data_IF_361761892913
#
_entry.id   IF_361761892913
#
_cell.length_a   1.000
_cell.length_b   1.000
_cell.length_c   1.000
_cell.angle_alpha   90.00
_cell.angle_beta   90.00
_cell.angle_gamma   90.00
#
_symmetry.space_group_name_H-M   'P 1'
#
loop_
_entity.id
_entity.type
_entity.pdbx_description
1 polymer ?
#
# COMPACT_ATOMS: atom_id res chain seq x y z
N UNK A 1 10.39 28.33 -6.82
CA UNK A 1 11.16 29.28 -7.53
C UNK A 1 11.61 30.89 -6.73
N UNK A 2 12.65 31.41 -7.42
CA UNK A 2 13.53 32.78 -7.18
C UNK A 2 12.90 33.92 -7.43
N UNK A 3 11.66 34.59 -7.08
CA UNK A 3 11.13 36.11 -7.94
C UNK A 3 12.34 36.50 -7.72
N UNK A 4 13.19 37.59 -9.54
CA UNK A 4 14.15 38.76 -9.22
C UNK A 4 13.17 39.71 -9.68
N UNK A 5 13.31 40.09 -10.61
CA UNK A 5 12.68 41.55 -11.25
C UNK A 5 11.33 40.77 -11.71
N UNK A 6 10.64 39.39 -11.75
CA UNK A 6 9.30 38.96 -11.98
C UNK A 6 8.64 39.46 -13.45
N UNK A 7 9.58 39.80 -14.46
CA UNK A 7 9.18 39.89 -15.56
C UNK A 7 9.01 38.57 -16.36
N UNK A 8 9.71 37.19 -15.90
CA UNK A 8 9.21 35.98 -16.61
C UNK A 8 8.26 35.33 -15.50
N UNK A 9 7.73 35.75 -14.74
CA UNK A 9 6.83 34.52 -13.76
C UNK A 9 5.54 35.30 -13.87
N UNK A 10 4.72 34.07 -13.68
CA UNK A 10 3.61 34.13 -14.01
C UNK A 10 3.05 34.63 -12.06
N UNK A 11 2.26 35.43 -12.17
CA UNK A 11 1.45 35.98 -10.79
C UNK A 11 0.43 34.78 -10.55
N UNK A 12 -0.41 34.19 -11.49
CA UNK A 12 -1.49 32.85 -11.11
C UNK A 12 -0.72 31.42 -11.05
N UNK A 13 0.39 31.56 -11.97
CA UNK A 13 0.77 29.92 -12.40
C UNK A 13 1.68 29.75 -12.42
N UNK A 14 2.71 30.21 -11.67
CA UNK A 14 3.88 30.17 -11.03
C UNK A 14 3.90 29.95 -10.00
N UNK A 15 4.72 28.99 -9.13
CA UNK A 15 5.38 28.47 -7.94
C UNK A 15 5.92 29.76 -7.13
N UNK A 16 5.73 30.56 -7.10
CA UNK A 16 6.43 32.39 -6.30
C UNK A 16 5.97 31.91 -4.84
N UNK A 17 4.87 31.99 -5.27
CA UNK A 17 3.69 31.36 -3.61
C UNK A 17 3.93 30.77 -2.53
N UNK A 18 4.38 30.29 -1.32
CA UNK A 18 4.24 29.38 -0.46
C UNK A 18 3.26 28.81 -0.69
N UNK A 19 1.96 28.94 -1.04
CA UNK A 19 0.72 28.45 -1.62
C UNK A 19 0.55 27.49 -3.04
N UNK A 20 1.75 27.62 -3.57
CA UNK A 20 1.91 26.77 -5.00
C UNK A 20 1.07 27.81 -6.16
N UNK A 21 0.14 27.26 -7.08
CA UNK A 21 -0.21 27.73 -7.70
C UNK A 21 -1.21 28.69 -7.47
N UNK A 22 -1.21 30.24 -7.55
CA UNK A 22 -2.29 30.59 -6.93
C UNK A 22 -3.80 30.47 -7.54
N UNK A 23 -3.98 30.15 -8.73
CA UNK A 23 -4.88 29.52 -9.97
C UNK A 23 -5.55 28.69 -9.05
N UNK A 24 -4.83 27.53 -8.88
CA UNK A 24 -5.09 26.01 -7.99
C UNK A 24 -5.33 26.23 -6.33
N UNK A 25 -4.75 27.29 -5.62
CA UNK A 25 -5.10 27.70 -4.53
C UNK A 25 -6.63 28.34 -4.33
N UNK A 26 -6.31 29.45 -4.99
CA UNK A 26 -7.88 30.52 -4.88
C UNK A 26 -9.08 30.14 -5.68
N UNK A 27 -9.01 28.81 -6.57
CA UNK A 27 -10.04 28.50 -7.58
C UNK A 27 -10.12 30.08 -8.58
N UNK A 28 -11.52 29.93 -9.36
CA UNK A 28 -12.31 30.42 -10.28
C UNK A 28 -12.40 32.00 -10.04
N UNK A 29 -12.34 32.12 -8.68
CA UNK A 29 -13.17 33.60 -7.79
C UNK A 29 -11.45 34.02 -7.58
N UNK A 30 -10.70 33.52 -7.46
CA UNK A 30 -9.52 33.89 -7.16
C UNK A 30 -9.19 35.49 -7.74
N UNK A 31 -9.57 35.74 -9.11
CA UNK A 31 -8.92 36.67 -10.31
C UNK A 31 -9.99 37.79 -9.54
N UNK A 32 -11.10 37.58 -8.91
CA UNK A 32 -12.15 38.71 -8.94
C UNK A 32 -12.05 39.63 -7.15
N UNK A 33 -11.34 38.49 -6.49
CA UNK A 33 -10.74 38.65 -4.78
C UNK A 33 -9.70 39.17 -5.12
N UNK A 34 -8.76 39.08 -5.69
CA UNK A 34 -7.25 39.73 -5.99
C UNK A 34 -7.50 40.97 -6.80
N UNK A 35 -8.42 40.85 -7.55
CA UNK A 35 -8.53 41.92 -8.51
C UNK A 35 -7.04 42.12 -9.66
N UNK A 36 -6.69 40.87 -9.73
CA UNK A 36 -5.54 40.61 -10.58
C UNK A 36 -5.56 40.20 -12.31
N UNK A 37 -5.77 40.42 -13.11
CA UNK A 37 -5.97 39.84 -14.38
C UNK A 37 -5.68 38.31 -14.73
N UNK A 38 -5.63 37.57 -15.08
CA UNK A 38 -5.10 36.19 -15.44
C UNK A 38 -4.00 36.52 -15.90
N UNK A 39 -3.19 36.69 -17.13
CA UNK A 39 -2.17 36.95 -17.90
C UNK A 39 -0.84 37.58 -16.72
N UNK A 40 -1.67 37.83 -15.22
CA UNK A 40 -0.62 39.42 -15.09
C UNK A 40 1.07 38.33 -14.71
N UNK A 41 1.85 38.99 -14.95
CA UNK A 41 2.85 38.74 -14.49
C UNK A 41 3.13 39.44 -13.22
N UNK A 42 4.21 38.77 -12.27
CA UNK A 42 5.00 39.41 -10.85
C UNK A 42 5.32 40.84 -10.88
N UNK A 43 6.25 41.21 -12.33
CA UNK A 43 6.18 42.28 -12.12
C UNK A 43 5.04 43.73 -12.07
N UNK A 44 4.22 42.90 -13.17
CA UNK A 44 3.07 44.12 -13.35
C UNK A 44 2.52 44.66 -11.99
N UNK A 45 2.43 43.34 -10.84
CA UNK A 45 1.29 43.52 -9.91
C UNK A 45 2.28 44.52 -8.87
N UNK A 46 3.58 44.45 -9.42
CA UNK A 46 4.65 44.84 -8.13
C UNK A 46 5.06 45.98 -8.79
N UNK A 47 4.71 46.21 -10.17
CA UNK A 47 5.03 47.98 -10.44
C UNK A 47 3.54 48.76 -10.39
N UNK A 48 2.51 48.11 -10.33
CA UNK A 48 1.45 48.60 -10.30
C UNK A 48 1.31 49.57 -8.69
N UNK A 49 0.85 50.59 -8.19
CA UNK A 49 0.43 51.00 -6.57
C UNK A 49 -0.97 50.54 -6.78
N UNK A 50 -1.48 49.37 -5.93
CA UNK A 50 -2.50 48.84 -6.10
C UNK A 50 -2.82 49.00 -4.34
N UNK A 51 -4.21 49.18 -3.69
CA UNK A 51 -4.55 49.79 -2.50
C UNK A 51 -5.23 48.13 -1.81
N UNK A 52 -3.86 47.68 -0.99
CA UNK A 52 -3.92 46.60 -0.07
C UNK A 52 -5.68 46.58 0.24
N UNK A 53 -6.33 45.23 0.24
CA UNK A 53 -7.80 45.17 0.63
C UNK A 53 -7.54 44.25 1.74
N UNK A 54 -8.33 44.28 3.21
CA UNK A 54 -8.64 43.21 3.62
C UNK A 54 -9.66 42.25 3.53
N UNK A 55 -9.23 41.04 3.65
CA UNK A 55 -9.79 39.99 2.44
C UNK A 55 -10.18 39.37 4.12
N UNK A 56 -12.36 38.88 3.85
CA UNK A 56 -12.49 38.07 4.91
C UNK A 56 -11.57 36.56 4.77
N UNK A 57 -11.38 36.30 4.00
CA UNK A 57 -10.49 34.94 3.61
C UNK A 57 -8.99 35.34 3.61
N UNK A 58 -8.49 33.96 4.84
CA UNK A 58 -7.29 34.15 5.24
C UNK A 58 -6.10 34.19 4.19
N UNK A 59 -6.25 33.04 3.56
CA UNK A 59 -5.15 32.96 2.33
C UNK A 59 -5.20 34.84 1.07
N UNK A 60 -6.26 34.82 1.45
CA UNK A 60 -5.97 36.14 0.34
C UNK A 60 -4.88 37.24 1.19
N UNK A 61 -5.23 37.55 2.41
CA UNK A 61 -4.86 38.01 3.24
C UNK A 61 -3.08 37.62 3.36
N UNK A 62 -2.78 36.76 3.13
CA UNK A 62 -1.28 35.65 3.22
C UNK A 62 -1.07 36.35 1.66
N UNK A 63 -1.46 36.06 0.58
CA UNK A 63 -0.97 36.45 -0.67
C UNK A 63 -0.79 37.62 -0.72
N UNK A 64 -1.64 38.98 0.19
CA UNK A 64 -1.09 40.27 0.00
C UNK A 64 0.18 40.72 0.87
N UNK A 65 0.26 40.01 1.47
CA UNK A 65 1.60 39.91 2.56
C UNK A 65 3.14 39.38 1.49
N UNK A 66 2.80 38.51 1.22
CA UNK A 66 4.20 38.01 0.12
C UNK A 66 4.05 39.14 -0.87
N UNK A 67 3.00 39.50 -2.05
CA UNK A 67 3.49 40.68 -2.77
C UNK A 67 3.78 41.79 -1.56
N UNK A 68 3.40 42.42 -0.80
CA UNK A 68 4.19 43.24 0.34
C UNK A 68 5.78 43.44 0.38
N UNK A 69 6.34 42.17 1.00
CA UNK A 69 7.39 41.22 1.10
C UNK A 69 8.35 41.84 -0.13
N UNK A 70 7.94 41.23 -1.35
CA UNK A 70 8.27 41.08 -2.83
C UNK A 70 8.92 42.21 -2.92
N UNK A 71 7.66 43.33 -2.73
CA UNK A 71 7.83 44.78 -3.18
C UNK A 71 8.90 45.44 -2.44
N UNK A 72 8.89 45.11 -0.70
CA UNK A 72 10.01 45.26 -0.25
C UNK A 72 11.86 44.86 -0.35
N UNK A 73 11.45 43.42 -0.65
CA UNK A 73 12.65 42.82 -1.05
C UNK A 73 13.20 43.09 -2.60
N UNK A 74 12.78 44.14 -3.17
CA UNK A 74 12.68 44.33 -5.01
C UNK A 74 14.15 43.43 -5.14
N UNK A 75 14.34 42.48 -5.73
CA UNK A 75 15.89 41.95 -6.01
C UNK A 75 15.62 42.40 -7.85
N UNK A 76 16.51 43.11 -8.86
CA UNK A 76 16.25 43.59 -9.83
C UNK A 76 17.58 42.28 -10.79
N UNK A 77 17.77 41.11 -10.32
CA UNK A 77 18.02 40.15 -10.71
C UNK A 77 17.16 39.62 -11.81
N UNK A 78 17.37 38.44 -12.47
CA UNK A 78 16.56 37.43 -13.17
C UNK A 78 15.89 36.57 -12.47
N UNK A 79 14.26 36.05 -12.94
CA UNK A 79 13.56 35.20 -12.10
C UNK A 79 14.12 33.94 -12.41
N UNK A 80 14.34 32.95 -11.08
CA UNK A 80 15.14 31.84 -11.33
C UNK A 80 14.32 30.62 -10.80
N UNK A 81 14.01 29.71 -12.09
CA UNK A 81 13.31 28.24 -11.85
C UNK A 81 13.72 27.72 -10.75
N UNK A 82 13.53 27.39 -10.05
CA UNK A 82 13.95 25.89 -9.22
C UNK A 82 13.50 24.82 -9.20
N UNK A 83 14.12 23.85 -8.28
CA UNK A 83 13.38 22.34 -8.56
C UNK A 83 13.23 21.85 -6.76
N UNK A 84 11.89 21.52 -6.99
CA UNK A 84 11.82 21.27 -5.20
C UNK A 84 12.50 19.90 -5.24
N UNK A 85 13.02 19.54 -3.97
CA UNK A 85 13.67 18.80 -3.51
C UNK A 85 13.16 18.20 -2.18
N UNK A 86 13.01 17.05 -1.94
CA UNK A 86 13.03 16.69 -0.74
C UNK A 86 12.92 17.74 0.87
N UNK A 87 11.79 17.68 1.89
CA UNK A 87 12.23 18.92 2.91
C UNK A 87 11.91 20.09 2.63
N UNK A 88 10.64 20.66 1.64
CA UNK A 88 10.85 21.69 1.12
C UNK A 88 12.42 22.16 0.43
N UNK A 89 13.50 21.79 0.29
CA UNK A 89 14.15 22.77 -0.18
C UNK A 89 14.16 22.83 -1.69
N UNK A 90 14.69 23.98 -2.49
CA UNK A 90 15.24 24.27 -3.38
C UNK A 90 16.30 24.20 -4.05
N UNK A 91 16.53 24.17 -5.36
CA UNK A 91 17.95 23.68 -6.17
C UNK A 91 17.92 24.16 -7.30
N UNK A 92 19.26 24.96 -7.62
CA UNK A 92 19.29 25.29 -9.66
C UNK A 92 19.36 24.46 -9.91
N UNK A 93 19.77 22.50 -9.73
CA UNK A 93 19.89 21.39 -10.16
C UNK A 93 19.24 20.15 -10.17
N UNK A 94 18.69 19.25 -11.07
CA UNK A 94 17.45 17.87 -10.97
C UNK A 94 18.41 17.02 -9.95
N UNK A 95 18.13 16.29 -9.09
CA UNK A 95 18.56 15.13 -8.75
C UNK A 95 17.15 14.05 -8.63
N UNK A 96 17.87 13.31 -9.60
CA UNK A 96 16.70 12.07 -9.59
C UNK A 96 16.32 11.12 -8.11
N UNK A 97 17.17 11.33 -7.36
CA UNK A 97 17.43 10.83 -6.06
C UNK A 97 16.27 11.76 -4.93
N UNK A 98 16.56 13.06 -4.97
CA UNK A 98 15.40 14.16 -4.35
C UNK A 98 14.45 14.01 -4.81
N UNK A 99 14.01 14.12 -6.06
CA UNK A 99 12.89 13.66 -6.77
C UNK A 99 11.97 12.56 -5.77
N UNK A 100 12.41 11.38 -5.90
CA UNK A 100 12.56 10.29 -5.70
C UNK A 100 11.84 10.28 -4.47
N UNK A 101 12.83 11.09 -3.58
CA UNK A 101 12.32 11.06 -2.08
C UNK A 101 11.38 11.87 -1.51
N UNK A 102 11.15 12.75 -2.60
CA UNK A 102 10.04 13.67 -2.70
C UNK A 102 8.53 13.12 -2.98
N UNK A 103 8.81 11.99 -4.11
CA UNK A 103 7.44 11.17 -4.27
C UNK A 103 7.33 10.31 -3.52
N UNK A 104 8.07 9.68 -2.50
CA UNK A 104 8.05 8.09 -2.46
C UNK A 104 7.19 8.69 -1.06
N UNK A 105 6.33 7.76 -0.63
CA UNK A 105 5.81 7.95 0.98
C UNK A 105 6.90 7.10 1.64
N UNK A 106 7.57 7.58 2.73
CA UNK A 106 8.84 6.52 3.30
C UNK A 106 7.88 5.52 4.32
N UNK A 107 8.24 4.31 3.98
CA UNK A 107 7.70 3.57 5.29
C UNK A 107 8.89 3.07 5.95
N UNK A 108 8.14 2.19 7.02
CA UNK A 108 9.36 2.00 7.80
C UNK A 108 10.48 1.30 7.10
N UNK A 109 11.36 1.32 7.85
CA UNK A 109 12.72 0.40 7.42
C UNK A 109 12.20 -0.90 7.76
N UNK A 110 12.05 -2.18 6.58
CA UNK A 110 12.10 -3.34 6.80
C UNK A 110 13.27 -4.05 7.21
N UNK A 111 13.55 -4.33 8.40
CA UNK A 111 15.09 -4.93 9.48
C UNK A 111 14.90 -6.21 8.59
N UNK A 112 13.92 -6.61 8.00
CA UNK A 112 13.64 -8.34 7.73
C UNK A 112 14.63 -8.49 6.11
N UNK A 113 14.46 -7.31 5.27
CA UNK A 113 14.73 -7.11 4.04
C UNK A 113 16.26 -7.09 3.21
N UNK A 114 17.07 -6.91 4.55
CA UNK A 114 18.44 -7.48 3.90
C UNK A 114 18.77 -9.18 4.20
N UNK A 115 17.90 -9.93 5.13
CA UNK A 115 18.26 -11.28 5.03
C UNK A 115 17.25 -11.47 3.52
N UNK A 116 16.24 -11.34 2.74
CA UNK A 116 15.86 -11.46 1.50
C UNK A 116 15.75 -10.65 0.58
N UNK A 117 17.24 -9.92 0.45
CA UNK A 117 17.23 -9.21 -1.02
C UNK A 117 19.05 -9.25 -0.73
N UNK A 118 19.91 -10.31 -0.29
CA UNK A 118 20.76 -10.14 -0.17
C UNK A 118 21.74 -10.41 -1.93
N UNK A 119 22.85 -9.92 -2.05
CA UNK A 119 23.75 -10.24 -3.09
C UNK A 119 23.64 -11.30 -3.55
N UNK A 120 23.44 -11.98 -4.76
CA UNK A 120 23.45 -13.59 -4.68
C UNK A 120 22.20 -14.26 -4.62
N UNK A 121 20.92 -13.49 -3.99
CA UNK A 121 19.54 -14.23 -3.88
C UNK A 121 18.81 -14.72 -5.00
N UNK A 122 18.54 -15.81 -5.12
CA UNK A 122 17.51 -15.86 -6.16
C UNK A 122 16.47 -15.01 -5.99
N UNK A 123 16.38 -14.57 -6.97
CA UNK A 123 15.00 -13.91 -6.88
C UNK A 123 13.48 -14.48 -7.11
N UNK A 124 13.68 -16.00 -7.48
CA UNK A 124 12.18 -16.61 -6.92
C UNK A 124 12.50 -16.97 -5.60
N UNK A 125 13.37 -17.37 -4.78
CA UNK A 125 13.03 -17.11 -3.65
C UNK A 125 13.01 -16.08 -2.44
N UNK A 126 13.85 -15.29 -2.72
CA UNK A 126 13.41 -14.00 -2.00
C UNK A 126 11.75 -13.32 -2.30
N UNK A 127 11.62 -13.59 -3.11
CA UNK A 127 10.36 -13.07 -3.83
C UNK A 127 9.05 -14.25 -2.74
N UNK A 128 9.04 -15.48 -2.54
CA UNK A 128 8.26 -16.46 -1.78
C UNK A 128 8.71 -15.77 -0.18
N UNK A 129 9.71 -15.84 -0.19
CA UNK A 129 10.12 -15.41 1.37
C UNK A 129 9.55 -14.50 1.83
N UNK A 130 9.45 -12.90 0.90
CA UNK A 130 8.53 -12.03 1.19
C UNK A 130 7.60 -11.89 1.99
N UNK A 131 6.68 -13.00 0.71
CA UNK A 131 5.61 -13.07 0.63
C UNK A 131 4.94 -13.85 2.18
N UNK A 132 5.72 -14.79 2.74
CA UNK A 132 5.97 -15.10 3.52
C UNK A 132 5.87 -14.76 4.96
N UNK A 133 6.95 -13.75 4.30
CA UNK A 133 7.09 -12.64 6.12
C UNK A 133 5.95 -11.74 6.45
N UNK A 134 5.37 -11.07 5.07
CA UNK A 134 4.46 -10.62 4.64
C UNK A 134 2.83 -11.03 5.34
N UNK A 135 2.72 -12.45 5.73
CA UNK A 135 1.47 -13.37 5.67
C UNK A 135 0.59 -13.09 4.78
N UNK A 136 1.05 -13.43 3.54
CA UNK A 136 0.25 -13.21 2.12
C UNK A 136 0.10 -14.88 1.87
N UNK A 137 0.61 -15.36 2.40
CA UNK A 137 0.09 -16.84 2.05
C UNK A 137 -0.84 -17.22 2.05
N UNK A 138 -1.89 -17.52 1.12
CA UNK A 138 -3.27 -17.83 1.31
C UNK A 138 -3.93 -19.34 2.16
N UNK A 139 -2.34 -19.84 1.81
CA UNK A 139 -2.47 -21.76 2.20
C UNK A 139 -2.35 -21.51 3.80
N UNK A 140 -1.20 -20.40 4.37
CA UNK A 140 -0.80 -20.43 5.43
C UNK A 140 -1.60 -19.95 6.17
N UNK A 141 -2.12 -18.61 5.93
CA UNK A 141 -3.62 -18.03 6.79
C UNK A 141 -4.53 -19.12 6.68
N UNK A 142 -4.92 -19.44 5.74
CA UNK A 142 -5.93 -20.33 5.11
C UNK A 142 -6.04 -21.54 6.63
N UNK A 143 -4.66 -22.32 6.65
CA UNK A 143 -4.57 -23.45 7.72
C UNK A 143 -5.19 -22.88 9.05
N UNK A 144 -4.53 -21.54 9.73
CA UNK A 144 -4.54 -21.08 10.65
C UNK A 144 -5.96 -20.70 11.11
N UNK A 145 -6.92 -20.80 10.42
CA UNK A 145 -8.33 -20.38 10.35
C UNK A 145 -8.92 -21.84 10.53
N UNK A 146 -8.48 -22.95 9.61
CA UNK A 146 -9.02 -24.49 9.71
C UNK A 146 -9.27 -24.48 11.35
N UNK A 147 -8.07 -24.70 12.01
CA UNK A 147 -8.19 -25.01 13.02
C UNK A 147 -9.20 -24.42 14.27
N UNK A 148 -9.95 -23.27 13.71
CA UNK A 148 -10.74 -22.23 14.14
C UNK A 148 -12.40 -22.08 14.29
N UNK A 149 -12.54 -22.40 13.35
CA UNK A 149 -14.45 -22.33 13.36
C UNK A 149 -15.04 -23.74 12.81
N UNK A 150 -14.28 -24.61 12.03
CA UNK A 150 -14.97 -25.35 11.56
C UNK A 150 -14.74 -27.02 11.42
N UNK A 151 -14.31 -27.88 12.79
CA UNK A 151 -14.21 -29.47 12.86
C UNK A 151 -14.14 -29.64 14.35
N UNK A 152 -16.03 -29.16 14.58
CA UNK A 152 -16.38 -30.08 15.55
C UNK A 152 -16.27 -31.63 15.43
N UNK A 153 -15.75 -31.82 14.33
CA UNK A 153 -15.47 -33.62 14.18
C UNK A 153 -14.87 -34.33 15.44
N UNK A 154 -15.43 -34.65 16.08
CA UNK A 154 -14.92 -35.08 17.53
C UNK A 154 -14.56 -36.23 16.80
N UNK A 155 -13.06 -36.43 17.61
CA UNK A 155 -12.24 -37.66 17.89
C UNK A 155 -12.00 -38.77 16.37
N UNK A 156 -12.66 -38.49 15.19
CA UNK A 156 -12.55 -39.76 14.66
C UNK A 156 -10.94 -40.33 14.38
N UNK A 157 -9.77 -40.78 14.87
CA UNK A 157 -8.60 -41.20 14.74
C UNK A 157 -8.18 -42.43 13.60
N UNK A 158 -9.55 -43.03 13.24
CA UNK A 158 -9.39 -44.23 12.40
C UNK A 158 -10.40 -44.45 11.11
N UNK A 159 -10.29 -45.23 10.39
CA UNK A 159 -11.52 -45.37 9.58
C UNK A 159 -11.85 -46.42 10.44
N UNK A 160 -11.79 -47.32 10.98
CA UNK A 160 -12.09 -48.35 11.93
C UNK A 160 -14.21 -47.56 12.81
N UNK A 161 -13.76 -46.32 13.02
CA UNK A 161 -14.32 -45.69 14.29
C UNK A 161 -15.84 -45.21 13.14
N UNK A 162 -16.04 -45.86 11.84
CA UNK A 162 -17.09 -45.58 10.71
C UNK A 162 -17.43 -46.59 10.89
N UNK A 163 -17.29 -47.62 11.07
CA UNK A 163 -17.77 -49.25 11.13
C UNK A 163 -18.01 -49.57 11.97
N UNK A 164 -19.48 -50.62 12.04
CA UNK A 164 -19.87 -50.77 13.26
C UNK A 164 -19.01 -52.11 13.46
N UNK A 165 -18.49 -52.45 15.01
CA UNK A 165 -17.57 -52.88 15.52
C UNK A 165 -18.47 -54.53 15.74
N UNK A 166 -19.97 -54.57 15.64
CA UNK A 166 -20.68 -56.35 15.75
C UNK A 166 -21.31 -56.58 13.89
N UNK A 167 -21.70 -55.81 13.36
CA UNK A 167 -21.75 -55.96 11.79
C UNK A 167 -20.77 -56.24 10.76
N UNK A 168 -19.81 -55.12 10.65
CA UNK A 168 -18.56 -55.01 10.22
C UNK A 168 -19.08 -53.94 8.69
N UNK A 169 -20.19 -53.50 9.00
CA UNK A 169 -20.29 -52.57 7.74
C UNK A 169 -20.49 -50.93 8.24
N UNK A 170 -20.82 -50.17 7.24
CA UNK A 170 -20.35 -48.93 7.70
C UNK A 170 -21.84 -48.16 8.27
N UNK A 171 -21.57 -47.28 9.10
CA UNK A 171 -22.28 -47.08 10.36
C UNK A 171 -23.11 -45.97 9.10
N UNK A 172 -24.40 -45.75 8.43
CA UNK A 172 -24.58 -44.62 7.60
C UNK A 172 -24.89 -43.34 8.32
N UNK A 173 -25.88 -43.26 9.56
CA UNK A 173 -25.74 -41.58 9.76
C UNK A 173 -24.75 -41.03 9.82
N UNK A 174 -23.10 -41.99 10.51
CA UNK A 174 -22.25 -41.08 10.84
C UNK A 174 -21.34 -40.97 9.45
N UNK A 175 -21.53 -41.88 8.17
CA UNK A 175 -20.73 -41.63 7.15
C UNK A 175 -21.64 -40.47 6.89
N UNK A 176 -23.07 -40.29 6.33
CA UNK A 176 -24.03 -38.77 6.03
C UNK A 176 -23.36 -37.99 6.65
N UNK A 177 -23.32 -37.87 8.32
CA UNK A 177 -23.19 -36.45 8.34
C UNK A 177 -21.92 -36.17 8.31
N UNK A 178 -20.88 -36.80 7.81
CA UNK A 178 -19.70 -36.28 7.87
C UNK A 178 -18.94 -36.21 6.62
N UNK A 179 -19.38 -36.62 5.33
CA UNK A 179 -19.14 -36.87 4.58
C UNK A 179 -20.33 -35.59 3.29
N UNK A 180 -19.85 -35.35 2.38
CA UNK A 180 -20.47 -34.44 1.31
C UNK A 180 -21.25 -35.85 0.62
N UNK A 181 -22.75 -35.76 0.54
CA UNK A 181 -23.98 -36.48 -0.01
C UNK A 181 -23.25 -37.70 -1.09
N UNK A 182 -22.46 -36.85 -2.21
CA UNK A 182 -21.83 -37.48 -3.21
C UNK A 182 -20.96 -38.54 -2.89
N UNK A 183 -19.91 -38.39 -1.82
CA UNK A 183 -18.79 -38.94 -0.94
C UNK A 183 -19.51 -39.95 -0.04
N UNK A 184 -20.34 -39.55 0.62
CA UNK A 184 -21.27 -40.69 1.42
C UNK A 184 -21.67 -41.87 0.76
N UNK A 185 -22.33 -41.62 -0.47
CA UNK A 185 -22.76 -42.62 -1.73
C UNK A 185 -21.95 -43.44 -2.12
N UNK A 186 -20.43 -42.80 -2.35
CA UNK A 186 -19.14 -43.43 -2.98
C UNK A 186 -19.08 -44.44 -1.76
N UNK A 187 -19.00 -43.90 -0.46
CA UNK A 187 -18.21 -44.61 0.66
C UNK A 187 -18.88 -46.14 1.26
N UNK A 188 -20.46 -45.72 1.03
CA UNK A 188 -21.42 -46.50 1.71
C UNK A 188 -21.80 -47.91 0.69
N UNK A 189 -20.74 -47.46 -0.53
CA UNK A 189 -20.56 -48.42 -1.79
C UNK A 189 -19.87 -49.44 -1.44
N UNK A 190 -18.83 -48.90 -1.07
CA UNK A 190 -17.43 -49.89 -0.87
C UNK A 190 -17.73 -50.99 -0.06
N UNK A 191 -16.94 -52.07 0.07
CA UNK A 191 -16.93 -53.28 0.76
C UNK A 191 -15.84 -53.14 1.86
N UNK A 192 -16.04 -52.97 3.18
CA UNK A 192 -16.00 -52.99 4.48
C UNK A 192 -14.92 -54.43 4.07
N UNK A 193 -13.23 -54.52 4.62
CA UNK A 193 -12.44 -55.21 4.48
C UNK A 193 -11.29 -55.17 6.04
N UNK A 194 -11.60 -55.86 7.14
CA UNK A 194 -11.29 -55.78 8.36
C UNK A 194 -9.74 -56.60 8.24
N UNK A 195 -9.39 -56.95 7.69
CA UNK A 195 -8.19 -57.75 7.39
C UNK A 195 -6.92 -57.32 6.64
N UNK A 196 -7.07 -55.41 6.16
CA UNK A 196 -6.12 -54.86 5.92
C UNK A 196 -5.93 -53.85 6.79
N UNK A 197 -4.41 -54.29 7.48
CA UNK A 197 -4.24 -53.05 8.20
C UNK A 197 -4.07 -51.82 7.62
N UNK A 198 -4.36 -50.52 8.26
CA UNK A 198 -4.15 -48.95 7.56
C UNK A 198 -3.19 -49.07 7.35
N UNK A 199 -2.29 -48.42 6.21
CA UNK A 199 -1.52 -48.22 5.41
C UNK A 199 -1.48 -46.36 5.53
N UNK A 200 -0.57 -46.16 6.36
CA UNK A 200 -0.21 -44.69 6.08
C UNK A 200 -0.10 -44.37 4.59
N UNK A 201 -0.76 -43.37 4.09
CA UNK A 201 -0.20 -43.36 2.63
C UNK A 201 0.05 -41.84 2.46
N UNK A 202 -0.45 -40.88 3.07
CA UNK A 202 0.45 -39.59 3.77
C UNK A 202 0.07 -39.32 5.47
N UNK A 203 1.06 -38.73 5.88
CA UNK A 203 0.57 -38.02 7.12
C UNK A 203 1.69 -38.38 8.36
N UNK A 204 2.20 -37.70 9.12
CA UNK A 204 3.15 -37.38 10.10
C UNK A 204 3.05 -38.41 11.08
N UNK A 205 4.19 -39.59 11.52
CA UNK A 205 4.00 -39.95 12.67
C UNK A 205 3.75 -38.61 13.95
N UNK A 206 3.27 -39.38 15.17
CA UNK A 206 3.01 -38.98 16.47
C UNK A 206 4.18 -38.21 16.70
N UNK A 207 5.54 -38.65 16.21
CA UNK A 207 6.73 -37.50 16.89
C UNK A 207 6.74 -36.17 15.88
N UNK A 208 5.86 -36.10 15.24
CA UNK A 208 6.03 -35.07 14.60
C UNK A 208 7.36 -34.39 13.03
N UNK A 209 8.03 -35.77 12.77
CA UNK A 209 8.58 -35.89 12.01
C UNK A 209 8.24 -36.19 10.20
N UNK A 210 8.66 -35.18 9.73
CA UNK A 210 8.31 -35.02 8.32
C UNK A 210 9.33 -36.27 7.59
N UNK A 211 8.64 -37.55 7.15
CA UNK A 211 9.25 -38.15 5.92
C UNK A 211 9.12 -38.34 4.87
N UNK A 212 8.99 -38.01 3.65
CA UNK A 212 8.76 -38.53 2.33
C UNK A 212 9.76 -39.55 1.69
N UNK A 213 9.13 -40.66 1.61
CA UNK A 213 9.54 -41.73 0.55
C UNK A 213 8.80 -41.49 -0.76
N UNK A 214 9.04 -40.74 -1.49
CA UNK A 214 9.10 -40.28 -2.87
C UNK A 214 9.88 -41.52 -3.34
N UNK A 215 8.82 -42.95 -3.81
CA UNK A 215 9.65 -43.69 -5.22
C UNK A 215 9.37 -43.02 -6.18
#
# INVERSE_FOLDING_TARGET
MKVGDGHHTSFWYDNWSKHGCLKEALGTRGLIDLGVTDNALVSDVLGRPRRRRRHIVNILNEVENEIELLRMNQDHGDDVALWKQAYGIFAHRFSTKRTWELLRHSHQVCNWSKGIWFTNSTPKYSFLARITVGNRLQTGDGMHMWNGTYFKADSLRTVDELIDPNSGNWIVDKVESLFVEKDAAMILNLKTSRILNDVYIWGFPNSGAYSSKSG
#
